data_IF_668946218552
#
_entry.id   IF_668946218552
#
_cell.length_a   1.000
_cell.length_b   1.000
_cell.length_c   1.000
_cell.angle_alpha   90.00
_cell.angle_beta   90.00
_cell.angle_gamma   90.00
#
_symmetry.space_group_name_H-M   'P 1'
#
loop_
_entity.id
_entity.type
_entity.pdbx_description
1 polymer ?
#
# COMPACT_ATOMS: atom_id res chain seq x y z
N UNK A 1 23.03 -33.80 -3.97
CA UNK A 1 21.71 -34.10 -3.76
C UNK A 1 21.04 -33.70 -3.50
N UNK A 2 20.25 -31.97 -4.14
CA UNK A 2 20.06 -30.88 -3.49
C UNK A 2 19.01 -30.49 -5.10
N UNK A 3 17.94 -30.12 -4.38
CA UNK A 3 17.21 -30.10 -5.49
C UNK A 3 16.58 -29.01 -5.95
N UNK A 4 17.13 -27.95 -6.76
CA UNK A 4 16.67 -26.56 -7.28
C UNK A 4 14.90 -26.49 -6.97
N UNK A 5 14.28 -25.88 -6.31
CA UNK A 5 13.01 -25.57 -6.28
C UNK A 5 13.27 -24.47 -7.66
N UNK A 6 12.43 -24.80 -8.91
CA UNK A 6 12.10 -23.78 -9.26
C UNK A 6 11.22 -22.77 -9.03
N UNK A 7 11.13 -22.00 -9.81
CA UNK A 7 10.43 -20.58 -9.46
C UNK A 7 9.07 -21.07 -8.87
N UNK A 8 8.43 -20.54 -7.65
CA UNK A 8 6.66 -20.45 -7.81
C UNK A 8 6.88 -19.23 -8.21
N UNK A 9 6.16 -19.59 -9.73
CA UNK A 9 5.08 -19.19 -9.81
C UNK A 9 4.19 -18.81 -9.23
N UNK A 10 3.66 -17.57 -8.78
CA UNK A 10 2.34 -17.36 -8.25
C UNK A 10 0.99 -17.91 -8.90
N UNK A 11 -0.09 -18.43 -8.33
CA UNK A 11 -0.93 -18.95 -8.58
C UNK A 11 -1.81 -17.82 -9.80
N UNK A 12 -2.38 -18.30 -11.06
CA UNK A 12 -3.12 -17.43 -11.47
C UNK A 12 -4.37 -16.26 -10.50
N UNK A 13 -3.87 -15.21 -10.74
CA UNK A 13 -4.65 -14.52 -9.64
C UNK A 13 -6.28 -14.14 -10.31
N UNK A 14 -7.13 -13.73 -9.36
CA UNK A 14 -8.79 -13.90 -10.26
C UNK A 14 -8.66 -13.11 -11.04
N UNK A 15 -9.07 -12.18 -11.56
CA UNK A 15 -9.43 -11.16 -12.39
C UNK A 15 -10.22 -9.93 -11.04
N UNK A 16 -10.97 -10.60 -10.00
CA UNK A 16 -11.04 -9.73 -9.22
C UNK A 16 -9.95 -9.39 -8.94
N UNK A 17 -8.62 -10.11 -8.34
CA UNK A 17 -7.46 -9.66 -7.55
C UNK A 17 -6.91 -8.82 -8.53
N UNK A 18 -6.59 -9.10 -9.90
CA UNK A 18 -6.10 -8.45 -10.77
C UNK A 18 -6.31 -7.15 -10.66
N UNK A 19 -7.62 -7.15 -11.01
CA UNK A 19 -8.31 -5.70 -10.70
C UNK A 19 -7.88 -4.90 -9.53
N UNK A 20 -8.09 -5.37 -8.10
CA UNK A 20 -8.08 -5.03 -7.14
C UNK A 20 -6.36 -3.87 -7.36
N UNK A 21 -5.33 -4.85 -7.54
CA UNK A 21 -4.38 -4.91 -7.91
C UNK A 21 -3.77 -3.99 -8.93
N UNK A 22 -4.40 -4.13 -10.26
CA UNK A 22 -4.19 -2.61 -10.95
C UNK A 22 -5.12 -1.37 -10.87
N UNK A 23 -5.81 -1.40 -9.82
CA UNK A 23 -6.93 0.00 -9.01
C UNK A 23 -5.58 0.73 -8.30
N UNK A 24 -5.36 -0.06 -7.37
CA UNK A 24 -4.05 -0.19 -6.47
C UNK A 24 -3.12 0.79 -6.88
N UNK A 25 -2.62 0.04 -7.83
CA UNK A 25 -1.30 0.10 -7.89
C UNK A 25 -1.25 2.10 -9.16
N UNK A 26 -2.40 1.83 -9.77
CA UNK A 26 -3.02 2.83 -10.92
C UNK A 26 -2.92 3.98 -10.06
N UNK A 27 -3.71 4.13 -8.68
CA UNK A 27 -4.13 5.31 -7.67
C UNK A 27 -2.67 5.49 -7.18
N UNK A 28 -1.93 4.89 -7.07
CA UNK A 28 -0.85 4.90 -6.30
C UNK A 28 0.29 5.50 -7.27
N UNK A 29 0.52 5.60 -8.41
CA UNK A 29 1.12 6.28 -9.60
C UNK A 29 0.26 7.41 -9.97
N UNK A 30 -0.81 7.87 -9.94
CA UNK A 30 -1.46 8.95 -10.06
C UNK A 30 -1.69 9.91 -9.21
N UNK A 31 -1.47 9.84 -7.83
CA UNK A 31 -2.17 10.54 -6.73
C UNK A 31 -0.70 10.57 -5.65
N UNK A 32 0.11 9.43 -5.71
CA UNK A 32 0.89 9.74 -5.10
C UNK A 32 2.25 10.47 -5.09
N UNK A 33 2.00 11.56 -5.30
CA UNK A 33 2.93 12.41 -5.42
C UNK A 33 4.31 12.41 -5.20
N UNK A 34 5.41 12.86 -5.42
CA UNK A 34 6.73 13.18 -4.74
C UNK A 34 7.03 13.87 -3.58
N UNK A 35 6.57 15.02 -3.43
CA UNK A 35 5.87 16.14 -3.15
C UNK A 35 5.17 15.91 -1.41
N UNK A 36 4.30 14.85 -1.71
CA UNK A 36 3.50 14.22 -0.52
C UNK A 36 4.06 13.56 0.44
N UNK A 37 3.92 13.53 1.91
CA UNK A 37 4.49 13.06 2.60
C UNK A 37 3.88 12.90 3.75
N UNK A 38 2.85 12.86 4.58
CA UNK A 38 1.82 12.26 5.25
C UNK A 38 0.74 11.62 4.45
N UNK A 39 0.65 10.11 4.22
CA UNK A 39 0.26 9.41 3.22
C UNK A 39 -1.15 8.75 4.73
N UNK A 40 -2.34 8.96 4.40
CA UNK A 40 -3.05 7.77 4.48
C UNK A 40 -3.25 6.35 4.41
N UNK A 41 -3.45 5.15 4.90
CA UNK A 41 -3.46 4.26 4.54
C UNK A 41 -5.30 3.37 4.84
N UNK A 42 -5.92 3.68 3.85
CA UNK A 42 -7.20 2.93 3.94
C UNK A 42 -7.42 1.47 4.50
N UNK A 43 -8.61 0.86 4.57
CA UNK A 43 -8.45 -1.00 5.15
C UNK A 43 -8.90 -1.72 4.19
N UNK A 44 -9.01 -2.95 4.42
CA UNK A 44 -9.54 -3.71 3.08
C UNK A 44 -8.49 -4.92 2.27
N UNK A 45 -9.39 -5.58 1.43
CA UNK A 45 -8.55 -6.69 0.73
C UNK A 45 -7.92 -6.03 -0.84
N UNK A 46 -8.04 -4.55 -0.80
CA UNK A 46 -7.89 -3.77 -2.06
C UNK A 46 -5.83 -2.76 -1.36
N UNK A 47 -5.95 -2.69 -0.15
CA UNK A 47 -4.81 -2.35 0.65
C UNK A 47 -3.70 -3.06 0.26
N UNK A 48 -3.44 -4.03 0.64
CA UNK A 48 -2.58 -4.84 0.51
C UNK A 48 -1.70 -4.62 -0.79
N UNK A 49 -2.26 -4.10 -1.71
CA UNK A 49 -1.51 -4.19 -3.28
C UNK A 49 -1.47 -2.33 -3.58
N UNK A 50 -1.46 -1.51 -2.36
CA UNK A 50 -1.30 -0.21 -2.36
C UNK A 50 0.15 -0.15 -1.37
N UNK A 51 0.47 -0.71 -0.06
CA UNK A 51 1.54 -0.75 0.07
C UNK A 51 2.47 -1.65 -0.46
N UNK A 52 1.71 -2.87 -1.19
CA UNK A 52 3.00 -3.26 -1.92
C UNK A 52 3.56 -2.53 -2.94
N UNK A 53 2.56 -1.50 -3.83
CA UNK A 53 3.23 -0.15 -4.44
C UNK A 53 3.82 0.46 -4.22
N UNK A 54 3.70 0.76 -2.97
CA UNK A 54 4.41 2.05 -2.36
C UNK A 54 5.96 1.70 -2.23
N UNK A 55 5.89 0.32 -1.61
CA UNK A 55 7.47 -0.32 -1.41
C UNK A 55 8.07 -0.49 -2.56
N UNK A 56 6.99 -0.93 -3.63
CA UNK A 56 8.16 -1.03 -5.12
C UNK A 56 8.48 0.55 -5.54
N UNK A 57 8.20 1.73 -4.87
CA UNK A 57 8.66 3.05 -5.43
C UNK A 57 10.22 3.14 -4.94
N UNK A 58 10.06 2.23 -3.88
CA UNK A 58 11.75 2.37 -3.30
C UNK A 58 12.24 2.97 -2.06
N UNK A 59 12.68 2.61 -1.13
CA UNK A 59 12.99 3.33 -0.22
C UNK A 59 13.60 5.08 -0.17
N UNK A 60 14.22 5.28 -1.25
CA UNK A 60 14.84 6.67 -1.57
C UNK A 60 13.90 7.50 -1.47
N UNK A 61 12.70 7.14 -2.10
CA UNK A 61 10.89 7.58 -2.09
C UNK A 61 10.38 7.76 -1.08
N UNK A 62 10.36 7.08 -0.23
CA UNK A 62 9.65 6.74 1.08
C UNK A 62 10.61 7.37 2.24
N UNK A 63 11.54 7.36 2.49
CA UNK A 63 11.95 7.76 3.32
C UNK A 63 11.69 9.01 4.43
N UNK A 64 11.60 9.95 3.45
CA UNK A 64 10.61 11.34 4.05
C UNK A 64 9.31 10.89 4.27
N UNK A 65 8.54 10.23 4.03
CA UNK A 65 6.80 9.82 4.19
C UNK A 65 6.19 9.22 5.77
N UNK A 66 5.29 9.45 5.50
CA UNK A 66 4.76 9.28 7.28
C UNK A 66 3.49 8.43 6.39
N UNK A 67 3.35 7.41 7.19
CA UNK A 67 1.78 6.36 6.80
C UNK A 67 0.89 6.24 7.84
N UNK A 68 -0.33 6.80 7.84
CA UNK A 68 -1.29 7.13 8.92
C UNK A 68 -2.77 5.68 8.74
N UNK A 69 -2.16 4.73 9.66
CA UNK A 69 -3.47 3.47 9.27
C UNK A 69 -4.39 4.21 9.77
N UNK A 70 -5.65 3.46 8.77
CA UNK A 70 -6.87 3.63 9.58
C UNK A 70 -7.35 2.08 10.71
N UNK A 71 -6.70 1.34 10.34
CA UNK A 71 -7.04 -0.20 11.21
C UNK A 71 -6.10 -0.77 12.16
N UNK A 72 -6.04 -1.80 12.43
CA UNK A 72 -4.64 -2.66 13.06
C UNK A 72 -4.16 -3.00 11.87
N UNK A 73 -5.16 -3.81 10.91
CA UNK A 73 -4.75 -4.37 9.59
C UNK A 73 -3.81 -3.47 8.75
N UNK A 74 -4.22 -1.89 8.58
CA UNK A 74 -3.40 -1.27 7.80
C UNK A 74 -2.24 -0.88 8.38
N UNK A 75 -2.33 -0.84 10.03
CA UNK A 75 -1.56 -0.91 10.53
C UNK A 75 -0.04 -1.44 10.94
N UNK A 76 -0.70 -3.30 10.73
CA UNK A 76 0.43 -3.89 10.74
C UNK A 76 0.97 -4.15 9.31
N UNK A 77 0.58 -3.75 8.41
CA UNK A 77 0.87 -4.16 6.92
C UNK A 77 2.07 -2.79 6.66
N UNK A 78 2.17 -1.41 7.48
CA UNK A 78 2.85 -0.61 7.44
C UNK A 78 4.26 -0.94 7.73
N UNK A 79 3.92 -1.71 9.15
CA UNK A 79 5.25 -2.31 10.13
C UNK A 79 5.83 -3.12 9.58
N UNK A 80 4.88 -4.23 9.10
CA UNK A 80 5.56 -5.43 7.89
C UNK A 80 6.84 -4.85 6.47
N UNK A 81 6.06 -4.04 6.28
CA UNK A 81 6.77 -3.42 5.04
C UNK A 81 8.09 -2.26 4.98
N UNK A 82 8.46 -2.27 6.66
CA UNK A 82 9.48 -1.06 7.54
C UNK A 82 9.01 0.38 6.79
N UNK A 83 7.70 0.95 6.88
CA UNK A 83 7.61 2.13 6.30
C UNK A 83 7.13 2.98 7.93
N UNK A 84 7.31 4.24 7.51
CA UNK A 84 7.67 5.24 8.83
C UNK A 84 6.14 5.51 9.00
N UNK A 85 5.65 4.60 9.97
CA UNK A 85 4.27 4.35 10.75
C UNK A 85 4.26 6.04 12.02
N UNK A 86 3.00 6.72 11.29
CA UNK A 86 2.83 7.89 11.90
C UNK A 86 1.23 7.56 13.11
N UNK A 87 0.59 8.43 13.34
CA UNK A 87 -0.64 8.72 14.54
C UNK A 87 -1.44 9.96 13.64
N UNK A 88 -2.55 9.96 13.56
CA UNK A 88 -3.90 11.33 13.29
C UNK A 88 -3.63 12.16 14.17
N UNK A 89 -3.35 11.84 15.99
CA UNK A 89 -3.27 12.66 16.57
C UNK A 89 -1.88 13.30 16.23
N UNK A 90 -0.69 13.16 15.68
CA UNK A 90 0.55 13.77 15.60
C UNK A 90 0.18 14.47 14.17
N UNK A 91 -0.23 13.84 13.44
CA UNK A 91 -0.52 13.95 11.52
C UNK A 91 -1.72 14.98 11.44
N UNK A 92 -2.41 16.02 11.96
CA UNK A 92 -3.63 16.61 11.63
C UNK A 92 -3.90 16.85 10.00
N UNK A 93 -2.92 17.09 9.82
CA UNK A 93 -2.92 17.53 8.04
C UNK A 93 -2.37 16.48 7.30
N UNK A 94 -3.50 15.47 6.18
CA UNK A 94 -3.02 14.09 5.64
C UNK A 94 -2.95 15.11 4.27
N UNK A 95 -1.69 14.47 3.49
CA UNK A 95 -1.75 15.25 2.05
C UNK A 95 -2.69 14.10 1.01
N UNK A 96 -2.84 12.92 1.31
CA UNK A 96 -3.63 11.91 0.46
C UNK A 96 -3.42 10.92 1.37
N UNK A 97 -5.14 10.08 0.92
CA UNK A 97 -5.42 8.99 1.57
C UNK A 97 -5.76 8.06 0.71
N UNK A 98 -5.26 7.11 0.24
CA UNK A 98 -6.19 5.83 -0.39
C UNK A 98 -6.84 5.08 0.47
N UNK A 99 -7.59 4.61 0.21
CA UNK A 99 -8.91 3.29 0.89
C UNK A 99 -9.84 2.50 -0.36
N UNK A 100 -10.27 1.83 -0.18
CA UNK A 100 -11.34 0.79 -1.04
C UNK A 100 -13.16 1.61 -0.27
N UNK A 101 -13.87 1.14 -1.11
CA UNK A 101 -14.96 1.46 -0.72
C UNK A 101 -16.01 0.13 -1.44
N UNK A 102 -17.36 -0.19 -0.56
CA UNK A 102 -18.02 -1.13 -1.31
C UNK A 102 -18.69 -0.80 -2.43
N UNK A 103 -18.94 0.16 -2.26
CA UNK A 103 -20.10 0.55 -3.01
C UNK A 103 -19.31 2.77 -3.95
N UNK A 104 -19.45 2.35 -4.99
CA UNK A 104 -19.16 4.07 -5.65
C UNK A 104 -20.23 4.07 -6.29
N UNK A 105 -21.34 5.36 -6.37
CA UNK A 105 -22.25 5.61 -7.48
C UNK A 105 -21.68 6.80 -8.22
#
# INVERSE_FOLDING_TARGET
>A
MGKIHPDVVPPPTTVIEASKRLAAWTAVDRHVLPEYKVIGIGSGSTVPYVVERIVSQGLARNKDRVFIPTSFQSKELIVSAQLLLGDVDQYPVIDVTIDGADECV
#
